data_IF_384690268669
#
_entry.id   IF_384690268669
#
_cell.length_a   1.000
_cell.length_b   1.000
_cell.length_c   1.000
_cell.angle_alpha   90.00
_cell.angle_beta   90.00
_cell.angle_gamma   90.00
#
_symmetry.space_group_name_H-M   'P 1'
#
loop_
_entity.id
_entity.type
_entity.pdbx_description
1 polymer ?
#
# COMPACT_ATOMS: atom_id res chain seq x y z
N UNK A 1 -33.28 -7.56 -5.77
CA UNK A 1 -32.52 -6.54 -7.24
C UNK A 1 -30.99 -7.35 -7.18
N UNK A 2 -30.64 -8.24 -7.99
CA UNK A 2 -28.99 -8.74 -8.42
C UNK A 2 -28.27 -7.06 -8.58
N UNK A 3 -27.44 -6.50 -7.31
CA UNK A 3 -26.49 -5.76 -7.46
C UNK A 3 -25.73 -6.53 -8.66
N UNK A 4 -25.67 -5.62 -9.89
CA UNK A 4 -24.39 -6.29 -10.83
C UNK A 4 -23.14 -5.71 -9.94
N UNK A 5 -22.56 -6.90 -10.10
CA UNK A 5 -21.18 -7.09 -9.50
C UNK A 5 -20.32 -6.14 -10.64
N UNK A 6 -19.33 -4.87 -9.66
CA UNK A 6 -18.64 -4.18 -10.74
C UNK A 6 -16.97 -4.63 -10.93
N UNK A 7 -16.81 -4.36 -12.25
CA UNK A 7 -15.31 -4.91 -12.09
C UNK A 7 -14.36 -4.38 -11.63
N UNK A 8 -13.23 -4.62 -11.12
CA UNK A 8 -12.04 -4.30 -10.32
C UNK A 8 -11.63 -3.11 -10.70
N UNK A 9 -10.90 -1.96 -10.17
CA UNK A 9 -10.30 -0.81 -10.79
C UNK A 9 -8.65 -1.13 -10.43
N UNK A 10 -8.49 -1.74 -9.59
CA UNK A 10 -7.21 -1.50 -8.93
C UNK A 10 -6.88 -3.40 -8.50
N UNK A 11 -5.46 -3.51 -8.85
CA UNK A 11 -5.30 -5.06 -8.26
C UNK A 11 -3.55 -5.31 -7.82
N UNK A 12 -3.59 -5.93 -6.59
CA UNK A 12 -1.94 -5.90 -6.16
C UNK A 12 -1.74 -7.58 -6.46
N UNK A 13 -0.32 -7.54 -6.98
CA UNK A 13 0.57 -9.06 -7.55
C UNK A 13 1.45 -8.99 -6.37
N UNK A 14 1.40 -10.10 -5.67
CA UNK A 14 2.34 -10.16 -4.83
C UNK A 14 2.90 -11.63 -5.46
N UNK A 15 4.66 -11.43 -5.97
CA UNK A 15 4.68 -12.27 -6.83
C UNK A 15 5.85 -13.14 -5.99
N UNK A 16 5.96 -12.96 -4.87
CA UNK A 16 7.39 -14.29 -4.27
C UNK A 16 6.80 -14.14 -2.50
N UNK A 17 7.08 -14.27 -1.84
CA UNK A 17 7.32 -14.38 -0.06
C UNK A 17 8.55 -14.30 -0.28
N UNK A 18 9.74 -14.67 -0.97
CA UNK A 18 10.80 -14.57 -0.56
C UNK A 18 11.83 -13.03 -0.61
N UNK A 19 12.19 -12.72 0.61
CA UNK A 19 12.29 -11.04 0.61
C UNK A 19 13.88 -11.43 1.53
N UNK A 20 14.94 -10.69 1.41
CA UNK A 20 16.61 -10.16 1.60
C UNK A 20 16.02 -9.34 2.65
N UNK A 21 15.45 -9.19 2.94
CA UNK A 21 15.20 -7.97 4.25
C UNK A 21 14.85 -8.79 5.75
N UNK A 22 15.08 -8.14 7.21
CA UNK A 22 14.30 -9.05 7.80
C UNK A 22 13.98 -7.83 8.92
N UNK A 23 12.89 -7.41 8.63
CA UNK A 23 12.51 -5.99 8.78
C UNK A 23 11.87 -6.38 10.47
N UNK A 24 11.35 -5.63 11.47
CA UNK A 24 10.84 -6.14 12.74
C UNK A 24 9.31 -5.96 12.34
N UNK A 25 8.94 -5.22 11.64
CA UNK A 25 7.40 -5.45 11.39
C UNK A 25 6.77 -6.21 10.36
N UNK A 26 7.55 -6.86 10.17
CA UNK A 26 7.06 -8.80 8.93
C UNK A 26 8.34 -9.03 9.00
N UNK A 27 7.26 -10.79 8.78
CA UNK A 27 8.43 -11.94 8.94
C UNK A 27 7.96 -12.87 8.03
N UNK A 28 7.88 -12.07 6.87
CA UNK A 28 7.51 -12.45 5.57
C UNK A 28 9.00 -13.09 5.25
N UNK A 29 10.29 -12.52 5.50
CA UNK A 29 11.54 -13.36 5.76
C UNK A 29 11.73 -15.18 6.04
N UNK A 30 10.98 -15.50 7.13
CA UNK A 30 10.97 -16.40 7.49
C UNK A 30 9.74 -17.70 6.95
N UNK A 31 8.87 -17.15 6.20
CA UNK A 31 8.04 -18.01 5.28
C UNK A 31 8.24 -17.61 3.88
N UNK A 32 9.47 -17.85 3.44
CA UNK A 32 9.28 -17.76 2.10
C UNK A 32 8.89 -19.09 1.24
N UNK A 33 8.66 -18.01 0.15
CA UNK A 33 7.89 -18.95 -1.36
C UNK A 33 8.54 -20.25 -1.46
N UNK A 34 8.54 -21.50 -2.36
CA UNK A 34 9.30 -22.53 -2.89
C UNK A 34 8.80 -21.92 -4.30
N UNK A 35 10.24 -21.62 -5.25
CA UNK A 35 10.20 -20.75 -6.06
C UNK A 35 9.60 -21.51 -7.65
N UNK A 36 9.05 -22.71 -7.40
CA UNK A 36 8.71 -23.85 -8.73
C UNK A 36 6.62 -23.54 -8.04
N UNK A 37 6.49 -23.04 -6.59
CA UNK A 37 5.38 -22.57 -6.74
C UNK A 37 4.60 -21.32 -6.82
N UNK A 38 5.47 -20.14 -7.01
CA UNK A 38 5.26 -19.22 -7.31
C UNK A 38 4.56 -19.19 -8.71
N UNK A 39 3.44 -17.98 -8.62
CA UNK A 39 2.36 -17.48 -9.91
C UNK A 39 3.45 -17.42 -10.90
N UNK A 40 3.31 -18.22 -12.03
CA UNK A 40 3.71 -18.43 -13.39
C UNK A 40 3.33 -16.80 -13.71
N UNK A 41 4.08 -16.25 -15.69
CA UNK A 41 3.32 -16.22 -16.11
C UNK A 41 2.32 -16.06 -17.04
N UNK A 42 1.56 -17.46 -17.50
CA UNK A 42 0.59 -17.96 -17.79
C UNK A 42 -0.69 -17.54 -17.23
N UNK A 43 -0.51 -17.62 -15.30
CA UNK A 43 -1.24 -17.12 -14.24
C UNK A 43 -1.34 -15.93 -14.16
N UNK A 44 -0.62 -15.12 -14.84
CA UNK A 44 -0.29 -13.54 -14.50
C UNK A 44 -1.52 -13.07 -15.56
N UNK A 45 -1.58 -13.84 -17.19
CA UNK A 45 -2.17 -13.80 -18.30
C UNK A 45 -3.53 -13.89 -18.03
N UNK A 46 -4.12 -14.50 -16.94
CA UNK A 46 -5.17 -15.08 -16.88
C UNK A 46 -6.12 -13.70 -16.13
N UNK A 47 -5.14 -13.04 -15.32
CA UNK A 47 -5.78 -11.91 -15.04
C UNK A 47 -6.28 -10.47 -15.79
N UNK A 48 -7.07 -9.50 -14.77
CA UNK A 48 -8.18 -8.83 -15.78
C UNK A 48 -7.85 -7.73 -15.89
N UNK A 49 -7.93 -6.85 -17.05
CA UNK A 49 -7.40 -5.52 -16.84
C UNK A 49 -7.93 -4.37 -16.32
N UNK A 50 -7.52 -3.48 -15.54
CA UNK A 50 -7.31 -2.67 -14.09
C UNK A 50 -6.77 -0.91 -14.63
N UNK A 51 -7.27 -0.14 -13.97
CA UNK A 51 -6.65 1.15 -14.05
C UNK A 51 -5.21 1.22 -13.36
N UNK A 52 -5.24 0.23 -12.33
CA UNK A 52 -4.01 -0.02 -11.25
C UNK A 52 -3.37 -1.04 -10.56
N UNK A 53 -1.98 -1.34 -11.09
CA UNK A 53 -1.20 -2.82 -10.80
C UNK A 53 -0.58 -1.68 -9.38
N UNK A 54 -0.07 -2.65 -8.43
CA UNK A 54 1.28 -2.60 -7.63
C UNK A 54 1.33 -4.07 -7.46
N UNK A 55 3.00 -4.13 -8.49
CA UNK A 55 3.86 -5.55 -7.95
C UNK A 55 4.28 -4.89 -6.63
N UNK A 56 4.41 -6.08 -6.13
CA UNK A 56 5.10 -6.46 -4.59
C UNK A 56 5.32 -7.85 -4.25
N UNK A 57 5.38 -8.20 -3.07
CA UNK A 57 5.40 -9.57 -2.22
C UNK A 57 7.30 -9.67 -2.27
N UNK A 58 7.38 -10.00 -0.85
CA UNK A 58 8.78 -10.37 -0.43
C UNK A 58 9.65 -9.25 -0.55
N UNK A 59 10.18 -9.37 -1.61
CA UNK A 59 10.88 -8.45 -2.31
C UNK A 59 10.58 -9.12 -4.12
N UNK A 60 10.04 -8.23 -4.83
CA UNK A 60 10.15 -8.61 -6.20
C UNK A 60 11.40 -8.68 -6.85
N UNK A 61 12.64 -7.95 -6.46
CA UNK A 61 13.22 -7.98 -7.24
C UNK A 61 14.29 -9.27 -6.94
N UNK A 62 13.90 -9.92 -6.26
CA UNK A 62 14.66 -11.30 -6.13
C UNK A 62 13.91 -12.46 -7.34
N UNK A 63 12.97 -11.97 -8.13
CA UNK A 63 12.47 -12.87 -9.28
C UNK A 63 13.25 -12.52 -10.05
N UNK A 64 13.57 -13.80 -11.15
CA UNK A 64 14.39 -13.41 -12.17
C UNK A 64 13.45 -13.11 -13.46
N UNK A 65 12.33 -13.59 -13.69
CA UNK A 65 11.34 -13.30 -14.94
C UNK A 65 10.65 -12.17 -14.19
N UNK A 66 10.62 -11.46 -13.47
CA UNK A 66 10.05 -10.11 -13.28
C UNK A 66 9.97 -8.62 -14.37
N UNK A 67 11.03 -8.59 -15.36
CA UNK A 67 10.91 -7.77 -16.46
C UNK A 67 9.38 -8.23 -17.15
N UNK A 68 9.34 -10.06 -17.61
CA UNK A 68 8.14 -10.03 -18.02
C UNK A 68 6.95 -9.92 -17.66
N UNK A 69 7.26 -10.37 -16.19
CA UNK A 69 5.93 -10.13 -14.91
C UNK A 69 5.43 -8.27 -15.83
N UNK A 70 6.29 -7.95 -15.44
CA UNK A 70 6.26 -5.85 -15.69
C UNK A 70 5.82 -6.02 -17.43
N UNK A 71 5.88 -7.06 -18.33
CA UNK A 71 5.94 -6.73 -19.91
C UNK A 71 4.17 -6.98 -19.48
N UNK A 72 3.86 -8.56 -19.30
CA UNK A 72 1.99 -8.44 -18.96
C UNK A 72 1.47 -7.44 -18.25
N UNK A 73 2.09 -6.94 -16.82
CA UNK A 73 0.78 -5.85 -16.66
C UNK A 73 0.70 -4.85 -17.69
N UNK A 74 1.65 -4.40 -17.85
CA UNK A 74 1.82 -3.15 -18.99
C UNK A 74 0.23 -3.30 -19.64
N UNK A 75 0.11 -4.43 -20.61
CA UNK A 75 -0.84 -4.92 -21.00
C UNK A 75 -2.18 -5.03 -20.51
N UNK A 76 -2.34 -4.59 -19.55
CA UNK A 76 -3.05 -5.20 -18.77
C UNK A 76 -3.81 -3.67 -17.52
N UNK A 77 -3.03 -2.60 -17.61
CA UNK A 77 -3.26 -1.68 -16.55
C UNK A 77 -2.13 -0.24 -17.23
N UNK A 78 -2.73 0.94 -17.37
CA UNK A 78 -1.69 2.07 -17.97
C UNK A 78 -1.09 2.38 -16.89
N UNK A 79 -1.32 1.95 -15.76
CA UNK A 79 -0.47 2.27 -14.54
C UNK A 79 -0.22 1.44 -13.67
N UNK A 80 1.31 1.03 -13.99
CA UNK A 80 2.02 0.02 -13.08
C UNK A 80 3.22 0.12 -12.21
N UNK A 81 3.24 0.05 -10.54
CA UNK A 81 3.88 0.19 -9.93
C UNK A 81 4.51 -0.92 -8.92
N UNK A 82 5.98 -0.44 -8.69
CA UNK A 82 6.78 -1.69 -7.43
C UNK A 82 6.84 -0.78 -6.48
N UNK A 83 6.27 -2.11 -5.61
CA UNK A 83 6.86 -1.60 -4.05
C UNK A 83 7.96 -2.12 -3.96
N UNK A 84 9.55 -1.93 -3.41
CA UNK A 84 10.58 -2.60 -3.66
C UNK A 84 11.23 -2.25 -1.91
N UNK A 85 11.99 -2.81 -1.34
CA UNK A 85 13.36 -1.98 -0.40
C UNK A 85 14.50 -1.22 -1.39
N UNK A 86 13.97 -1.61 -2.54
CA UNK A 86 15.27 -0.83 -2.72
C UNK A 86 16.44 -1.07 -3.08
N UNK A 87 16.96 -2.35 -2.44
CA UNK A 87 18.20 -3.49 -2.32
C UNK A 87 18.86 -3.77 -3.32
N UNK A 88 18.52 -3.60 -4.36
CA UNK A 88 18.52 -4.13 -5.47
C UNK A 88 18.65 -3.17 -6.84
N UNK A 89 19.67 -2.50 -6.25
CA UNK A 89 19.70 -0.91 -7.27
C UNK A 89 20.33 -0.96 -8.59
N UNK A 90 20.67 -2.05 -8.89
CA UNK A 90 21.40 -2.50 -10.34
C UNK A 90 19.78 -2.77 -11.16
N UNK A 91 19.65 -3.89 -10.56
CA UNK A 91 18.20 -4.20 -11.36
C UNK A 91 17.36 -3.56 -11.24
N UNK A 92 17.17 -2.74 -10.36
CA UNK A 92 15.77 -1.67 -10.46
C UNK A 92 16.16 -0.32 -11.62
N UNK A 93 17.95 0.25 -11.78
CA UNK A 93 17.90 0.71 -12.55
C UNK A 93 17.61 0.33 -13.70
N UNK A 94 18.56 -1.44 -13.96
CA UNK A 94 17.95 -1.89 -15.62
C UNK A 94 17.01 -1.84 -16.36
N UNK A 95 16.20 -2.01 -15.13
CA UNK A 95 14.67 -2.49 -15.74
C UNK A 95 13.43 -0.83 -16.01
N UNK A 96 14.08 0.10 -14.96
CA UNK A 96 13.74 1.44 -15.64
C UNK A 96 14.04 1.81 -16.95
N UNK A 97 15.21 1.51 -17.13
CA UNK A 97 15.13 1.93 -18.63
C UNK A 97 14.48 1.50 -19.75
N UNK A 98 14.31 -0.04 -19.56
CA UNK A 98 13.57 -0.91 -20.34
C UNK A 98 12.04 0.03 -19.92
N UNK A 99 11.45 -0.44 -18.85
CA UNK A 99 10.03 0.34 -18.50
C UNK A 99 10.22 2.21 -17.67
N UNK A 100 10.27 3.20 -19.00
CA UNK A 100 10.78 4.72 -17.99
C UNK A 100 9.21 5.16 -17.47
N UNK A 101 7.89 4.46 -17.63
CA UNK A 101 6.75 4.56 -17.25
C UNK A 101 6.22 4.00 -16.39
N UNK A 102 7.09 2.74 -14.98
CA UNK A 102 6.85 2.21 -14.09
C UNK A 102 6.94 3.46 -13.25
N UNK A 103 6.23 3.03 -12.42
CA UNK A 103 6.29 3.85 -10.70
C UNK A 103 7.54 2.87 -9.90
N UNK A 104 8.49 3.87 -9.10
CA UNK A 104 8.81 3.00 -8.27
C UNK A 104 8.70 3.35 -6.55
N UNK A 105 8.09 2.87 -5.83
CA UNK A 105 8.08 2.83 -4.43
C UNK A 105 9.34 2.40 -4.05
N UNK A 106 9.81 2.93 -3.15
CA UNK A 106 10.93 2.79 -1.95
C UNK A 106 10.96 2.72 -0.82
N UNK A 107 10.79 1.44 -0.42
CA UNK A 107 10.05 1.42 1.64
C UNK A 107 11.45 1.92 2.16
N UNK A 108 10.97 3.02 2.64
CA UNK A 108 12.42 3.63 3.85
C UNK A 108 11.29 4.13 5.34
N UNK A 109 11.71 3.33 6.08
CA UNK A 109 11.40 3.59 7.79
C UNK A 109 11.63 4.71 8.27
N UNK A 110 12.90 4.98 8.09
CA UNK A 110 13.66 6.41 8.54
C UNK A 110 14.48 6.79 8.00
N UNK A 111 15.56 7.65 9.20
CA UNK A 111 16.74 8.25 8.11
C UNK A 111 17.63 7.19 8.54
N UNK A 112 18.92 7.03 8.02
CA UNK A 112 19.52 6.15 8.46
C UNK A 112 19.84 4.96 8.58
N UNK A 113 20.02 5.71 10.17
CA UNK A 113 20.11 4.06 10.95
C UNK A 113 18.56 3.70 11.69
N UNK A 114 18.07 4.68 11.42
CA UNK A 114 16.49 4.30 12.33
C UNK A 114 15.69 3.41 10.89
N UNK A 115 16.15 3.64 9.89
CA UNK A 115 15.73 2.63 8.43
C UNK A 115 16.52 1.26 8.32
N UNK A 116 17.48 1.05 9.01
CA UNK A 116 18.19 -0.14 8.97
C UNK A 116 18.12 -1.09 9.72
N UNK A 117 17.99 -0.43 11.35
CA UNK A 117 17.56 -1.19 12.04
C UNK A 117 15.83 -1.81 12.33
N UNK A 118 15.47 -0.77 11.37
CA UNK A 118 13.65 -1.33 11.22
C UNK A 118 13.49 -2.60 9.92
N UNK A 119 14.48 -2.48 9.20
CA UNK A 119 14.72 -3.08 7.82
C UNK A 119 15.26 -4.38 7.96
N UNK A 120 16.12 -4.46 9.54
CA UNK A 120 16.95 -5.21 9.87
C UNK A 120 18.06 -5.55 8.04
N UNK A 121 18.75 -4.51 7.79
CA UNK A 121 20.02 -4.58 6.93
C UNK A 121 20.44 -3.22 7.01
N UNK A 122 21.98 -3.40 7.27
CA UNK A 122 22.95 -1.90 7.22
C UNK A 122 23.35 -1.17 5.72
N UNK A 123 22.75 -0.60 5.59
CA UNK A 123 23.17 0.63 3.90
C UNK A 123 21.66 0.35 3.24
N UNK A 124 20.71 -0.02 3.93
CA UNK A 124 19.22 0.27 3.26
C UNK A 124 19.02 1.28 2.79
N UNK A 125 19.13 2.23 3.73
CA UNK A 125 18.94 3.62 3.60
C UNK A 125 19.67 4.47 2.49
N UNK A 126 21.04 4.01 2.52
CA UNK A 126 21.53 4.85 1.47
C UNK A 126 21.79 3.90 -0.07
N UNK A 127 21.13 3.08 -0.32
CA UNK A 127 20.59 2.11 -1.43
C UNK A 127 19.26 2.82 -1.94
N UNK A 128 18.53 2.85 -1.37
CA UNK A 128 17.11 3.19 -1.24
C UNK A 128 16.98 4.77 -1.73
N UNK A 129 17.95 5.54 -1.61
CA UNK A 129 17.92 7.06 -1.68
C UNK A 129 18.78 6.71 -2.75
N UNK A 130 19.89 6.37 -2.54
CA UNK A 130 20.41 6.64 -3.73
C UNK A 130 20.04 5.76 -5.20
N UNK A 131 19.45 4.60 -5.51
CA UNK A 131 18.55 4.52 -6.32
C UNK A 131 17.12 5.45 -6.43
N UNK A 132 16.80 6.09 -5.68
CA UNK A 132 15.58 7.16 -6.17
C UNK A 132 16.22 8.40 -6.27
N UNK A 133 17.51 8.99 -6.65
CA UNK A 133 18.15 9.97 -6.96
C UNK A 133 18.70 9.52 -8.40
N UNK A 134 18.85 8.34 -8.69
CA UNK A 134 19.39 8.12 -10.36
C UNK A 134 18.08 7.75 -10.97
N UNK A 135 17.20 7.33 -10.51
CA UNK A 135 15.84 7.27 -10.94
C UNK A 135 15.37 8.43 -11.34
N UNK A 136 15.42 9.67 -10.66
CA UNK A 136 15.22 10.88 -10.79
C UNK A 136 16.51 11.67 -12.24
N UNK A 137 17.55 11.72 -11.89
CA UNK A 137 18.42 11.68 -13.04
C UNK A 137 17.88 11.25 -14.38
N UNK A 138 17.58 10.21 -14.32
CA UNK A 138 17.02 9.35 -15.35
C UNK A 138 15.56 10.04 -15.73
N UNK A 139 14.91 10.77 -15.39
CA UNK A 139 13.43 11.65 -16.01
C UNK A 139 12.69 10.87 -15.21
N UNK A 140 12.53 9.36 -14.29
CA UNK A 140 11.61 8.60 -14.18
C UNK A 140 10.55 9.79 -13.39
N UNK A 141 9.39 10.14 -13.43
CA UNK A 141 8.31 10.69 -12.61
C UNK A 141 7.49 10.22 -11.51
N UNK A 142 7.24 8.66 -11.82
CA UNK A 142 6.61 8.20 -10.58
C UNK A 142 7.23 7.55 -9.82
N UNK A 143 7.90 7.78 -8.86
CA UNK A 143 8.91 7.46 -7.78
C UNK A 143 9.28 8.36 -6.47
N UNK A 144 9.07 7.66 -5.28
CA UNK A 144 9.43 7.97 -4.24
C UNK A 144 9.09 7.18 -3.35
N UNK A 145 9.02 7.88 -1.80
CA UNK A 145 9.41 7.42 -0.32
C UNK A 145 7.65 5.86 -0.29
N UNK A 146 8.00 5.04 0.28
CA UNK A 146 6.96 4.61 1.45
C UNK A 146 7.46 4.30 2.39
N UNK A 147 6.58 4.72 3.55
CA UNK A 147 7.02 4.70 5.08
C UNK A 147 5.77 3.98 5.93
N UNK A 148 6.35 2.66 6.85
CA UNK A 148 5.29 2.34 7.85
C UNK A 148 5.27 2.46 9.36
N UNK A 149 4.75 3.61 9.59
CA UNK A 149 4.63 3.90 10.62
C UNK A 149 4.75 3.09 12.20
N UNK A 150 5.32 3.34 13.02
CA UNK A 150 5.22 2.36 14.41
C UNK A 150 5.30 3.18 15.23
N UNK A 151 5.76 2.68 16.55
CA UNK A 151 6.05 2.99 17.78
C UNK A 151 7.59 3.75 17.65
N UNK A 152 8.15 3.67 17.10
CA UNK A 152 10.09 3.69 16.48
C UNK A 152 10.21 4.90 15.78
N UNK A 153 9.14 5.75 14.53
CA UNK A 153 9.91 6.33 13.39
C UNK A 153 8.65 7.32 13.49
N UNK A 154 7.76 7.91 14.04
CA UNK A 154 6.82 8.49 13.98
C UNK A 154 7.12 10.26 13.43
N UNK A 155 8.61 10.41 14.71
CA UNK A 155 9.38 11.65 13.90
C UNK A 155 10.26 11.38 12.79
N UNK A 156 10.35 10.00 12.70
CA UNK A 156 11.49 9.96 11.51
C UNK A 156 10.82 10.44 10.06
N UNK A 157 9.58 9.80 10.45
CA UNK A 157 8.12 10.06 9.04
C UNK A 157 8.23 11.84 8.74
N UNK A 158 8.27 12.26 9.54
CA UNK A 158 8.56 14.34 9.34
C UNK A 158 9.28 14.20 8.84
N UNK A 159 10.62 14.12 8.93
CA UNK A 159 12.45 14.20 8.44
C UNK A 159 12.14 14.12 7.08
N UNK A 160 11.39 12.23 6.48
CA UNK A 160 11.50 11.91 5.48
C UNK A 160 10.45 12.69 4.69
N UNK A 161 9.36 12.76 5.22
CA UNK A 161 8.57 14.06 4.16
C UNK A 161 9.15 14.90 3.67
N UNK A 162 9.80 15.94 4.87
CA UNK A 162 10.56 16.84 4.19
C UNK A 162 11.64 16.14 3.37
N UNK A 163 12.27 15.65 3.57
CA UNK A 163 13.57 15.09 2.25
C UNK A 163 12.63 14.86 0.93
N UNK A 164 11.44 14.22 0.97
CA UNK A 164 10.48 13.59 -0.21
C UNK A 164 10.31 15.18 -0.77
N UNK A 165 9.88 15.80 -0.22
CA UNK A 165 9.55 17.04 -0.65
C UNK A 165 10.56 17.98 -1.36
N UNK A 166 11.19 17.79 -0.81
CA UNK A 166 12.82 18.50 -1.30
C UNK A 166 13.65 18.24 -2.52
N UNK A 167 13.23 16.83 -2.57
CA UNK A 167 13.70 16.03 -3.73
C UNK A 167 12.65 16.26 -5.06
N UNK A 168 11.11 16.56 -4.69
CA UNK A 168 9.68 16.68 -5.44
C UNK A 168 9.40 15.20 -5.85
N UNK A 169 9.76 14.01 -4.82
CA UNK A 169 9.09 12.84 -5.06
C UNK A 169 7.69 12.37 -4.10
N UNK A 170 7.29 11.25 -4.45
CA UNK A 170 6.22 10.46 -4.04
C UNK A 170 6.13 10.13 -2.60
N UNK A 171 5.50 10.72 -1.65
CA UNK A 171 5.55 10.17 0.10
C UNK A 171 3.97 9.36 0.09
N UNK A 172 4.16 8.09 0.44
CA UNK A 172 3.20 7.07 0.95
C UNK A 172 3.45 6.86 1.85
N UNK A 173 2.28 6.86 2.93
CA UNK A 173 2.49 6.12 4.28
C UNK A 173 1.38 5.45 4.53
N UNK A 174 1.60 4.28 5.77
CA UNK A 174 0.89 3.64 6.17
C UNK A 174 1.13 3.91 8.10
N UNK A 175 0.25 3.19 8.22
CA UNK A 175 0.34 2.70 10.44
C UNK A 175 0.72 0.83 9.65
N UNK A 176 1.29 0.76 10.97
CA UNK A 176 1.88 -1.45 10.67
C UNK A 176 0.54 -1.79 10.73
N UNK A 177 0.37 -2.81 10.41
CA UNK A 177 -0.59 -3.66 11.09
C UNK A 177 0.09 -5.08 10.64
N UNK A 178 -1.24 -5.85 11.54
CA UNK A 178 -0.79 -7.07 11.95
C UNK A 178 -1.65 -8.00 10.25
N UNK A 179 -1.26 -9.23 9.87
CA UNK A 179 -2.18 -9.79 8.44
C UNK A 179 -1.18 -11.21 8.21
N UNK A 180 -1.67 -11.60 7.81
CA UNK A 180 -1.70 -13.38 6.88
C UNK A 180 0.04 -12.87 6.31
N UNK A 181 -0.04 -11.89 5.53
CA UNK A 181 0.73 -11.45 4.38
C UNK A 181 2.14 -11.33 5.52
N UNK A 182 2.30 -10.93 6.19
CA UNK A 182 3.06 -10.25 7.05
C UNK A 182 3.75 -11.00 8.14
N UNK A 183 2.93 -12.52 8.25
CA UNK A 183 3.45 -13.39 8.95
C UNK A 183 3.36 -12.54 10.60
N UNK A 184 2.90 -11.67 11.41
CA UNK A 184 2.80 -10.78 12.24
C UNK A 184 1.79 -10.68 12.90
N UNK A 185 1.97 -10.73 14.01
CA UNK A 185 0.06 -10.99 15.35
C UNK A 185 0.53 -9.40 16.38
N UNK A 186 1.78 -9.08 16.47
CA UNK A 186 2.07 -8.07 17.64
C UNK A 186 2.66 -6.80 16.94
N UNK A 187 2.55 -6.47 15.70
CA UNK A 187 2.22 -5.16 15.41
C UNK A 187 1.31 -3.69 16.37
N UNK A 188 1.44 -3.49 17.11
CA UNK A 188 0.49 -2.34 18.01
C UNK A 188 1.37 -1.05 17.90
N UNK A 189 0.26 0.51 18.63
CA UNK A 189 0.83 1.15 18.47
C UNK A 189 0.50 1.45 20.00
N UNK A 190 1.54 1.36 20.75
CA UNK A 190 1.47 1.90 21.76
C UNK A 190 1.52 3.43 22.63
N UNK A 191 2.47 3.85 21.73
CA UNK A 191 2.89 5.60 22.10
C UNK A 191 1.60 6.43 21.39
N UNK A 192 0.18 6.05 21.28
CA UNK A 192 -0.79 6.64 20.04
C UNK A 192 -0.60 7.83 20.43
N UNK A 193 -0.58 8.88 21.56
CA UNK A 193 -0.35 10.36 21.93
C UNK A 193 0.87 10.92 20.66
N UNK A 194 2.35 10.30 20.95
CA UNK A 194 3.05 10.91 20.22
C UNK A 194 3.06 10.71 18.50
N UNK A 195 2.93 9.42 18.38
CA UNK A 195 2.66 8.55 16.71
C UNK A 195 1.29 9.57 16.09
N UNK A 196 0.07 9.98 17.02
CA UNK A 196 -0.73 10.83 16.15
C UNK A 196 -0.84 12.19 16.42
N UNK A 197 0.24 12.82 16.88
CA UNK A 197 0.58 14.55 17.30
C UNK A 197 1.62 14.64 15.43
N UNK A 198 2.53 13.32 15.24
CA UNK A 198 3.69 13.64 14.37
C UNK A 198 2.36 13.05 13.12
N UNK A 199 1.68 12.46 13.17
CA UNK A 199 0.61 12.42 12.37
C UNK A 199 -0.34 14.02 11.46
N UNK A 200 -0.58 14.70 12.75
CA UNK A 200 -1.17 15.99 12.77
C UNK A 200 -0.25 17.00 12.47
N UNK A 201 0.86 16.38 12.72
CA UNK A 201 2.17 18.05 11.69
C UNK A 201 2.28 17.69 10.94
N UNK A 202 2.40 16.15 10.04
CA UNK A 202 2.27 16.46 8.60
C UNK A 202 1.08 16.39 7.82
N UNK A 203 -0.15 16.05 8.74
CA UNK A 203 -1.57 16.78 8.11
C UNK A 203 -1.79 18.29 7.62
N UNK A 204 -0.99 19.20 8.88
CA UNK A 204 -0.96 20.72 8.73
C UNK A 204 -0.05 21.19 7.80
N UNK A 205 0.74 20.21 7.60
CA UNK A 205 2.39 20.25 6.48
C UNK A 205 1.82 20.21 4.94
N UNK A 206 1.03 19.06 5.12
CA UNK A 206 0.35 19.29 3.38
C UNK A 206 -0.80 19.95 3.60
N UNK A 207 -1.61 20.39 4.22
CA UNK A 207 -2.44 21.54 3.97
C UNK A 207 -1.96 22.41 4.10
N UNK A 208 -0.78 22.90 4.30
CA UNK A 208 -0.35 24.38 3.75
C UNK A 208 0.08 23.97 2.30
N UNK A 209 0.22 22.67 1.59
CA UNK A 209 0.60 23.27 0.28
C UNK A 209 -0.38 23.25 -0.87
N UNK A 210 0.20 23.85 -2.23
CA UNK A 210 -0.66 24.71 -3.05
C UNK A 210 -1.47 23.31 -3.98
N UNK A 211 -1.03 21.94 -3.96
CA UNK A 211 -1.54 20.66 -4.77
C UNK A 211 -2.37 20.22 -4.21
N UNK A 212 -3.62 20.01 -4.63
CA UNK A 212 -4.53 19.49 -4.16
C UNK A 212 -4.15 18.27 -3.43
N UNK A 213 -3.41 17.23 -4.72
CA UNK A 213 -3.69 15.97 -3.82
C UNK A 213 -2.60 16.01 -2.50
N UNK A 214 -1.83 16.52 -2.00
CA UNK A 214 -1.20 16.78 -1.01
C UNK A 214 -2.44 16.92 0.01
N UNK A 215 -3.86 17.43 -0.08
CA UNK A 215 -4.80 18.07 0.52
C UNK A 215 -5.35 16.53 0.69
N UNK A 216 -5.76 15.97 0.10
CA UNK A 216 -6.29 14.39 -0.18
C UNK A 216 -5.17 13.58 0.45
N UNK A 217 -4.44 13.27 0.50
CA UNK A 217 -2.92 12.78 1.56
C UNK A 217 -3.47 13.19 2.79
N UNK A 218 -3.45 14.45 3.26
CA UNK A 218 -3.84 14.87 4.31
C UNK A 218 -5.38 14.41 5.27
N UNK A 219 -6.09 14.03 4.39
CA UNK A 219 -7.37 13.37 4.93
C UNK A 219 -7.22 11.63 5.12
N UNK A 220 -6.27 11.37 3.73
CA UNK A 220 -5.67 9.66 4.11
C UNK A 220 -5.06 9.78 5.77
N UNK A 221 -4.35 10.74 5.56
CA UNK A 221 -3.72 10.62 6.68
C UNK A 221 -4.76 10.36 8.11
N UNK A 222 -5.35 11.66 8.41
CA UNK A 222 -6.24 11.68 9.32
C UNK A 222 -6.85 10.40 9.42
N UNK A 223 -7.32 9.25 8.75
CA UNK A 223 -8.02 8.44 8.83
C UNK A 223 -6.85 7.36 9.26
N UNK A 224 -5.37 7.67 9.04
CA UNK A 224 -4.78 6.66 9.73
C UNK A 224 -4.57 7.35 11.50
N UNK A 225 -5.11 7.69 11.87
CA UNK A 225 -4.97 9.05 13.46
C UNK A 225 -6.70 7.82 13.56
N UNK A 226 -7.26 7.94 12.68
CA UNK A 226 -8.60 7.44 13.32
C UNK A 226 -8.56 5.49 13.42
N UNK A 227 -7.66 5.20 12.45
CA UNK A 227 -7.30 3.67 12.90
C UNK A 227 -6.61 3.25 14.25
N UNK A 228 -5.51 4.54 14.51
CA UNK A 228 -4.68 4.07 15.37
C UNK A 228 -5.14 4.09 16.73
N UNK A 229 -6.32 4.74 17.03
CA UNK A 229 -7.72 4.77 17.95
C UNK A 229 -8.76 3.93 17.48
N UNK A 230 -8.16 2.72 16.86
CA UNK A 230 -9.29 1.63 16.88
C UNK A 230 -10.54 1.94 16.84
N UNK A 231 -10.57 3.32 16.24
CA UNK A 231 -12.40 3.77 15.28
C UNK A 231 -12.53 2.75 14.51
N UNK A 232 -13.98 3.10 14.14
CA UNK A 232 -14.72 2.97 12.85
C UNK A 232 -14.02 3.75 11.86
N UNK A 233 -13.94 2.59 10.21
CA UNK A 233 -13.47 3.61 9.35
C UNK A 233 -14.47 4.40 9.01
N UNK A 234 -13.60 5.37 8.37
CA UNK A 234 -14.48 7.14 7.88
C UNK A 234 -15.21 7.01 6.60
N UNK A 235 -14.82 5.58 6.14
CA UNK A 235 -15.61 5.28 4.43
C UNK A 235 -15.33 3.74 4.75
N UNK A 236 -16.66 3.62 3.89
CA UNK A 236 -16.64 1.98 3.72
C UNK A 236 -15.74 1.16 3.46
N UNK A 237 -15.22 -0.14 3.50
CA UNK A 237 -14.93 -1.27 3.11
C UNK A 237 -14.99 -1.35 1.73
N UNK A 238 -14.59 -1.71 0.58
CA UNK A 238 -15.00 -1.64 -0.63
C UNK A 238 -13.96 -2.98 -1.46
N UNK A 239 -13.26 -3.76 -0.54
CA UNK A 239 -12.31 -4.39 -0.77
C UNK A 239 -13.42 -5.70 -1.75
N UNK A 240 -12.58 -6.11 -2.23
CA UNK A 240 -13.38 -7.30 -2.92
C UNK A 240 -14.50 -6.91 -4.20
N UNK A 241 -14.69 -5.85 -3.98
CA UNK A 241 -15.89 -4.84 -5.27
C UNK A 241 -15.15 -3.90 -6.04
N UNK A 242 -14.26 -3.11 -5.55
CA UNK A 242 -13.20 -2.20 -6.45
C UNK A 242 -11.46 -2.15 -6.57
N UNK A 243 -10.84 -3.50 -5.73
CA UNK A 243 -9.92 -3.97 -5.75
C UNK A 243 -10.03 -5.44 -5.30
N UNK A 244 -8.47 -6.21 -5.34
CA UNK A 244 -8.40 -7.44 -4.92
C UNK A 244 -6.78 -7.49 -5.49
N UNK A 245 -6.24 -8.67 -4.53
CA UNK A 245 -4.83 -9.11 -4.53
C UNK A 245 -5.20 -10.38 -4.76
N UNK A 246 -3.75 -10.78 -5.63
CA UNK A 246 -3.24 -12.04 -5.89
C UNK A 246 -2.07 -12.42 -5.32
N UNK A 247 -2.01 -13.90 -4.33
CA UNK A 247 -0.85 -14.16 -3.72
C UNK A 247 0.23 -14.63 -4.66
N UNK A 248 1.30 -15.53 -4.34
CA UNK A 248 2.32 -16.21 -5.01
C UNK A 248 1.86 -17.63 -5.54
N UNK A 249 0.44 -17.77 -4.68
CA UNK A 249 0.35 -19.26 -5.03
C UNK A 249 -1.15 -19.49 -6.16
N UNK A 250 -1.37 -18.15 -6.26
CA UNK A 250 -2.58 -17.88 -6.93
C UNK A 250 -4.18 -17.73 -6.20
N UNK A 251 -3.96 -17.44 -5.42
CA UNK A 251 -5.17 -17.25 -4.40
C UNK A 251 -5.59 -15.70 -5.04
N UNK A 252 -6.81 -15.76 -4.90
CA UNK A 252 -7.48 -14.41 -4.94
C UNK A 252 -8.06 -13.73 -3.57
N UNK A 253 -7.32 -12.70 -3.10
CA UNK A 253 -7.86 -12.60 -1.95
C UNK A 253 -8.60 -11.11 -1.93
N UNK A 254 -9.98 -10.44 -1.24
CA UNK A 254 -10.23 -9.01 -1.32
C UNK A 254 -9.25 -7.98 -0.75
N UNK A 255 -8.42 -8.20 0.16
CA UNK A 255 -7.53 -7.19 0.78
C UNK A 255 -6.18 -8.45 1.33
N UNK A 256 -4.82 -7.41 1.22
CA UNK A 256 -3.54 -8.43 2.34
C UNK A 256 -3.83 -8.16 3.39
N UNK A 257 -4.83 -7.39 4.28
CA UNK A 257 -5.01 -7.39 5.77
C UNK A 257 -5.44 -8.44 6.56
N UNK A 258 -5.81 -9.59 5.84
CA UNK A 258 -6.99 -10.72 6.58
C UNK A 258 -5.57 -11.18 7.64
N UNK A 259 -6.56 -11.78 8.56
CA UNK A 259 -5.88 -12.26 9.93
C UNK A 259 -6.68 -13.67 10.10
N UNK A 260 -5.98 -14.88 10.60
CA UNK A 260 -6.47 -15.75 10.98
C UNK A 260 -7.94 -15.64 12.19
N UNK A 261 -7.08 -15.05 12.88
CA UNK A 261 -7.96 -14.57 14.18
C UNK A 261 -9.19 -13.86 13.89
N UNK A 262 -9.50 -12.97 12.91
CA UNK A 262 -11.14 -13.18 12.54
C UNK A 262 -11.56 -13.80 11.51
N UNK A 263 -10.43 -13.40 10.02
CA UNK A 263 -11.29 -14.43 9.64
C UNK A 263 -9.99 -14.27 8.26
N UNK A 264 -9.66 -15.44 7.50
CA UNK A 264 -8.80 -15.58 6.13
C UNK A 264 -9.32 -16.74 4.93
N UNK A 265 -9.77 -15.86 3.94
CA UNK A 265 -10.74 -17.06 3.04
C UNK A 265 -10.41 -16.15 1.95
N UNK A 266 -10.30 -17.10 0.49
CA UNK A 266 -9.82 -16.91 -0.28
C UNK A 266 -11.19 -16.58 -1.42
N UNK A 267 -11.26 -15.85 -2.13
CA UNK A 267 -12.65 -15.93 -3.42
C UNK A 267 -12.11 -17.37 -4.67
N UNK A 268 -11.17 -17.27 -4.15
CA UNK A 268 -10.67 -18.56 -5.14
C UNK A 268 -9.08 -18.59 -5.67
N UNK A 269 -9.16 -19.51 -6.89
CA UNK A 269 -7.97 -19.90 -6.80
C UNK A 269 -7.64 -19.65 -8.55
N UNK A 270 -6.83 -19.04 -9.22
CA UNK A 270 -6.80 -19.01 -10.77
C UNK A 270 -6.05 -20.09 -11.38
N UNK A 271 -5.09 -20.51 -10.79
CA UNK A 271 -5.31 -22.04 -11.31
C UNK A 271 -6.12 -23.21 -11.52
N UNK A 272 -7.68 -22.59 -10.89
CA UNK A 272 -8.45 -23.53 -10.91
C UNK A 272 -9.48 -23.28 -11.59
N UNK A 273 -9.59 -22.48 -12.06
CA UNK A 273 -10.45 -21.48 -12.66
C UNK A 273 -9.99 -20.86 -14.27
N UNK A 274 -11.12 -21.62 -15.21
CA UNK A 274 -11.07 -20.74 -16.71
C UNK A 274 -10.60 -19.56 -16.76
N UNK A 275 -10.98 -18.67 -15.88
CA UNK A 275 -10.91 -16.98 -16.21
C UNK A 275 -10.97 -16.63 -14.69
N UNK A 276 -10.46 -15.11 -14.24
CA UNK A 276 -10.49 -14.64 -12.98
C UNK A 276 -12.27 -14.18 -13.17
N UNK A 277 -12.75 -14.14 -14.06
CA UNK A 277 -14.03 -13.46 -13.99
C UNK A 277 -15.43 -14.67 -13.16
N UNK A 278 -14.92 -15.93 -13.34
CA UNK A 278 -15.34 -16.92 -12.76
C UNK A 278 -15.37 -16.73 -11.09
N UNK A 279 -14.12 -16.54 -10.92
CA UNK A 279 -13.64 -16.59 -9.52
C UNK A 279 -14.62 -14.95 -8.95
N UNK A 280 -14.32 -13.94 -9.52
CA UNK A 280 -15.00 -12.60 -9.36
C UNK A 280 -16.40 -12.84 -9.28
N UNK A 281 -17.16 -13.39 -10.07
CA UNK A 281 -18.82 -13.75 -9.58
C UNK A 281 -19.18 -14.85 -9.02
N UNK A 282 -18.09 -16.00 -8.70
CA UNK A 282 -19.01 -17.21 -7.95
C UNK A 282 -19.50 -16.62 -6.40
N UNK A 283 -19.92 -17.60 -6.19
CA UNK A 283 -20.81 -17.73 -4.95
C UNK A 283 -19.55 -17.10 -3.55
N UNK A 284 -18.50 -17.99 -3.80
CA UNK A 284 -17.38 -17.95 -3.32
C UNK A 284 -17.14 -16.54 -2.79
N UNK A 285 -17.09 -16.05 -3.94
CA UNK A 285 -16.68 -14.17 -4.15
C UNK A 285 -17.66 -13.54 -2.94
N UNK A 286 -19.15 -13.72 -3.29
CA UNK A 286 -20.27 -12.85 -2.70
C UNK A 286 -20.13 -13.62 -1.24
N UNK A 287 -19.80 -14.82 -0.39
CA UNK A 287 -19.94 -14.50 0.70
C UNK A 287 -18.64 -13.81 1.39
N UNK A 288 -16.88 -13.46 0.77
CA UNK A 288 -16.08 -13.20 0.84
C UNK A 288 -16.52 -12.14 1.17
N UNK A 289 -17.41 -10.86 0.12
CA UNK A 289 -17.72 -9.97 -0.10
C UNK A 289 -18.72 -9.59 0.93
N UNK A 290 -19.46 -9.93 2.25
CA UNK A 290 -20.33 -10.50 2.84
C UNK A 290 -19.04 -10.42 4.14
N UNK A 291 -18.28 -11.19 4.36
CA UNK A 291 -17.26 -11.07 4.98
C UNK A 291 -16.85 -9.87 5.06
N UNK A 292 -16.02 -8.80 4.28
CA UNK A 292 -15.71 -7.69 4.12
C UNK A 292 -15.97 -6.45 4.42
N UNK A 293 -17.77 -6.83 4.26
CA UNK A 293 -18.67 -5.99 4.67
C UNK A 293 -19.02 -5.10 6.37
N UNK A 294 -18.87 -6.64 7.08
CA UNK A 294 -19.04 -6.94 8.20
C UNK A 294 -17.06 -6.84 8.89
N UNK A 295 -15.82 -6.76 8.57
CA UNK A 295 -14.88 -7.13 8.94
C UNK A 295 -14.43 -6.11 10.45
N UNK A 296 -14.37 -6.77 11.21
CA UNK A 296 -14.12 -5.92 12.44
C UNK A 296 -12.96 -5.12 12.42
N UNK A 297 -12.10 -5.21 11.62
CA UNK A 297 -10.51 -4.52 12.03
C UNK A 297 -10.53 -3.15 11.40
N UNK A 298 -11.27 -2.65 11.20
CA UNK A 298 -11.50 -1.37 10.61
C UNK A 298 -10.38 -0.84 9.99
N UNK A 299 -9.35 -1.23 9.04
CA UNK A 299 -8.65 -1.31 8.88
C UNK A 299 -8.34 0.07 7.50
N UNK A 300 -7.11 1.34 7.37
CA UNK A 300 -7.24 1.89 6.62
C UNK A 300 -5.89 1.97 6.22
N UNK A 301 -5.65 1.39 5.00
CA UNK A 301 -4.75 1.23 4.25
C UNK A 301 -4.56 1.26 2.96
N UNK A 302 -3.87 2.36 2.24
CA UNK A 302 -3.98 2.93 0.79
C UNK A 302 -4.64 2.47 -0.19
N UNK A 303 -4.35 1.03 -0.11
CA UNK A 303 -5.04 0.54 -1.62
C UNK A 303 -6.52 0.21 -0.92
N UNK A 304 -6.73 -0.08 -0.02
CA UNK A 304 -8.64 -0.20 -0.22
C UNK A 304 -9.05 1.26 -0.05
N UNK A 305 -8.68 2.13 0.54
CA UNK A 305 -8.68 3.60 0.70
C UNK A 305 -8.90 4.06 -0.34
N UNK A 306 -7.62 4.54 -1.21
CA UNK A 306 -7.28 5.19 -2.41
C UNK A 306 -8.75 5.35 -3.39
N UNK A 307 -9.26 3.89 -4.04
CA UNK A 307 -10.28 3.89 -4.29
C UNK A 307 -11.84 4.84 -4.04
N UNK A 308 -12.17 3.99 -2.77
CA UNK A 308 -13.12 4.66 -2.11
C UNK A 308 -13.39 5.98 -1.52
N UNK A 309 -12.22 6.62 -1.45
CA UNK A 309 -11.51 7.98 -1.96
C UNK A 309 -12.19 9.00 -2.68
N UNK A 310 -12.17 8.33 -3.43
CA UNK A 310 -12.61 8.89 -4.98
C UNK A 310 -14.04 8.75 -5.46
N UNK A 311 -14.76 7.69 -4.84
CA UNK A 311 -15.97 7.42 -5.73
C UNK A 311 -16.85 7.75 -4.24
N UNK A 312 -16.28 8.53 -2.94
CA UNK A 312 -17.10 9.37 -1.76
C UNK A 312 -16.67 10.44 -1.87
N UNK A 313 -16.14 11.04 -2.84
CA UNK A 313 -15.16 12.72 -2.79
C UNK A 313 -15.82 13.53 -2.17
N UNK A 314 -17.51 13.70 -1.53
CA UNK A 314 -17.87 14.50 -1.49
C UNK A 314 -17.63 14.88 0.18
N UNK A 315 -17.08 13.12 0.82
CA UNK A 315 -16.76 13.45 1.91
C UNK A 315 -15.19 14.20 2.68
N UNK A 316 -14.49 13.40 1.68
CA UNK A 316 -13.32 14.19 1.64
C UNK A 316 -12.73 15.22 1.59
N UNK A 317 -13.57 15.99 0.37
CA UNK A 317 -13.62 17.48 -0.27
C UNK A 317 -14.30 18.25 1.00
N UNK A 318 -15.45 17.86 1.43
CA UNK A 318 -16.10 18.95 2.78
C UNK A 318 -14.96 18.75 3.88
N UNK A 319 -14.26 17.66 4.23
CA UNK A 319 -13.42 17.90 5.21
C UNK A 319 -12.30 18.69 4.68
N UNK A 320 -11.56 18.67 3.77
CA UNK A 320 -10.58 19.46 2.92
C UNK A 320 -10.68 21.00 3.01
N UNK A 321 -12.02 21.11 2.52
CA UNK A 321 -12.05 22.62 1.78
C UNK A 321 -12.47 23.33 3.72
N UNK A 322 -13.02 22.41 4.82
CA UNK A 322 -13.66 22.93 6.10
C UNK A 322 -11.79 23.64 6.53
N UNK A 323 -11.03 22.19 6.59
CA UNK A 323 -9.76 22.58 7.17
C UNK A 323 -8.44 23.33 6.56
N UNK A 324 -8.83 23.45 4.93
CA UNK A 324 -8.14 24.61 4.41
C UNK A 324 -8.62 26.35 4.44
N UNK A 325 -9.85 26.12 4.93
CA UNK A 325 -9.93 27.30 5.59
C UNK A 325 -9.73 27.68 6.93
N UNK A 326 -9.67 26.77 8.01
CA UNK A 326 -9.38 26.75 9.06
C UNK A 326 -7.51 27.30 9.35
N UNK A 327 -6.93 26.86 8.40
CA UNK A 327 -4.99 27.16 7.80
C UNK A 327 -5.52 28.46 7.44
N UNK A 328 -6.36 28.83 6.41
CA UNK A 328 -5.58 30.07 5.99
C UNK A 328 -6.36 31.54 6.79
N UNK A 329 -7.13 31.04 7.91
CA UNK A 329 -8.08 32.04 9.43
C UNK A 329 -7.05 31.76 10.19
N UNK A 330 -5.99 31.00 10.41
CA UNK A 330 -5.55 30.81 11.34
C UNK A 330 -6.16 30.06 12.76
N UNK A 331 -6.89 29.23 12.27
CA UNK A 331 -7.99 28.51 13.74
C UNK A 331 -6.85 26.76 13.52
N UNK A 332 -7.53 26.06 14.46
CA UNK A 332 -6.48 25.08 14.40
C UNK A 332 -7.29 23.90 13.40
N UNK A 333 -7.17 22.93 13.29
CA UNK A 333 -7.00 21.91 12.14
C UNK A 333 -7.89 21.36 13.29
N UNK A 334 -9.36 20.37 12.62
CA UNK A 334 -10.28 19.60 12.75
C UNK A 334 -10.04 17.99 12.51
N UNK A 335 -9.58 17.30 13.52
CA UNK A 335 -9.15 15.72 13.04
C UNK A 335 -10.58 15.10 13.50
N UNK A 336 -11.25 14.60 12.60
CA UNK A 336 -12.74 13.86 13.12
C UNK A 336 -12.28 12.42 12.94
N UNK A 337 -12.86 11.92 14.30
CA UNK A 337 -12.87 10.50 14.39
C UNK A 337 -14.17 9.92 14.29
N UNK A 338 -14.43 8.92 14.14
CA UNK A 338 -15.24 7.75 14.26
C UNK A 338 -15.72 7.13 15.06
N UNK A 339 -15.52 6.73 16.66
CA UNK A 339 -15.74 6.46 17.46
C UNK A 339 -16.41 5.31 17.31
N UNK A 340 -16.07 4.11 17.94
CA UNK A 340 -16.82 2.59 18.55
C UNK A 340 -17.82 3.51 19.48
N UNK A 341 -19.74 3.19 19.00
CA UNK A 341 -20.20 3.13 19.84
C UNK A 341 -20.78 2.29 20.60
#
# INVERSE_FOLDING_TARGET
MATTIPNPTDMCIIVTYRCPMQCQMCNIWKNPTQKEKEITLAEIKKLPSVKFINITGGEPFVREDLEEIIEICFQKSPRVVISTSGWFEDRIIKMTKRFPNIGIRISIEGLSLKNDELRGRNGGFDKGLRTLLRLKDMGIKDIGFGITVSNHNSADMLSLYQLSKSLGMEFATAAFHNSYYFHKEDNYITNQEEVCNDFKTLIEWQLKEKHPKSWFRAYFNMGLINYIHDNQRLLPCEAGLVNFFVDPYGEIYPCNGLEDKFWKESMGNIRQSGSFYEIWHSEQAEKIRQKVRNCPKHCWMVGTVSPVMKKYISQPLKWVVRNKWNILTGKPIQIELNDKK
#
